data_IF_255307174406
#
_entry.id   IF_255307174406
#
_cell.length_a   1.000
_cell.length_b   1.000
_cell.length_c   1.000
_cell.angle_alpha   90.00
_cell.angle_beta   90.00
_cell.angle_gamma   90.00
#
_symmetry.space_group_name_H-M   'P 1'
#
loop_
_entity.id
_entity.type
_entity.pdbx_description
1 polymer ?
#
# COMPACT_ATOMS: atom_id res chain seq x y z
N UNK A 1 18.14 4.64 9.13
CA UNK A 1 16.82 3.43 8.58
C UNK A 1 15.83 3.59 7.66
N UNK A 2 14.95 4.57 7.74
CA UNK A 2 14.05 4.90 6.96
C UNK A 2 14.53 4.68 4.63
N UNK A 3 16.10 4.45 4.32
CA UNK A 3 16.03 4.41 3.17
C UNK A 3 16.01 3.13 2.89
N UNK A 4 16.17 1.89 3.40
CA UNK A 4 16.56 0.53 3.06
C UNK A 4 14.89 -0.14 2.86
N UNK A 5 13.80 0.68 3.99
CA UNK A 5 12.45 0.13 3.57
C UNK A 5 11.77 0.85 1.99
N UNK A 6 12.16 2.03 1.86
CA UNK A 6 11.63 2.45 0.32
C UNK A 6 12.36 2.15 -0.79
N UNK A 7 14.12 1.87 -0.65
CA UNK A 7 14.72 0.88 -1.31
C UNK A 7 13.71 -0.37 -1.65
N UNK A 8 13.63 -0.98 -0.66
CA UNK A 8 12.71 -2.28 -0.91
C UNK A 8 11.36 -2.31 -1.64
N UNK A 9 10.08 -1.60 -1.07
CA UNK A 9 8.91 -0.68 -1.60
C UNK A 9 9.55 -0.78 -2.86
N UNK A 10 10.76 -0.27 -3.63
CA UNK A 10 11.32 0.04 -5.22
C UNK A 10 11.57 -1.06 -6.01
N UNK A 11 12.12 -1.45 -4.98
CA UNK A 11 12.82 -3.15 -5.77
C UNK A 11 11.57 -4.30 -6.11
N UNK A 12 11.03 -3.94 -5.11
CA UNK A 12 9.38 -5.27 -5.26
C UNK A 12 8.60 -4.61 -6.10
N UNK A 13 8.30 -3.33 -6.13
CA UNK A 13 7.53 -2.70 -7.14
C UNK A 13 7.98 -2.90 -8.72
N UNK A 14 9.63 -2.90 -8.81
CA UNK A 14 10.59 -3.01 -10.13
C UNK A 14 10.18 -4.32 -11.19
N UNK A 15 10.21 -5.71 -9.89
CA UNK A 15 10.51 -6.82 -9.96
C UNK A 15 9.12 -7.17 -11.21
N UNK A 16 8.19 -6.47 -10.47
CA UNK A 16 6.91 -6.56 -11.69
C UNK A 16 7.22 -5.80 -13.20
N UNK A 17 7.31 -5.06 -13.00
CA UNK A 17 8.00 -4.07 -14.08
C UNK A 17 8.73 -5.37 -14.97
N UNK A 18 9.31 -6.13 -14.77
CA UNK A 18 10.51 -6.87 -15.20
C UNK A 18 9.34 -7.49 -16.14
N UNK A 19 8.37 -7.67 -15.67
CA UNK A 19 7.59 -8.90 -16.17
C UNK A 19 6.63 -8.89 -17.96
N UNK A 20 6.73 -7.63 -18.19
CA UNK A 20 5.93 -7.35 -19.46
C UNK A 20 6.57 -5.48 -20.04
N UNK A 21 7.51 -6.39 -20.90
CA UNK A 21 8.13 -5.23 -21.83
C UNK A 21 8.44 -3.44 -21.76
N UNK A 22 8.98 -3.11 -20.43
CA UNK A 22 9.33 -2.16 -20.44
C UNK A 22 10.67 -2.07 -19.51
N UNK A 23 11.53 -0.86 -20.24
CA UNK A 23 12.75 -1.40 -20.54
C UNK A 23 13.74 -1.16 -19.16
N UNK A 24 14.13 -2.29 -19.02
CA UNK A 24 14.94 -2.97 -18.15
C UNK A 24 16.20 -2.26 -17.62
N UNK A 25 16.86 -1.98 -19.18
CA UNK A 25 18.51 -1.23 -18.88
C UNK A 25 18.69 -0.12 -18.39
N UNK A 26 17.05 0.80 -18.29
CA UNK A 26 17.35 2.17 -17.92
C UNK A 26 17.14 2.01 -15.90
N UNK A 27 16.68 1.19 -15.21
CA UNK A 27 16.23 0.82 -14.40
C UNK A 27 17.16 0.23 -13.68
N UNK A 28 18.14 -0.35 -14.06
CA UNK A 28 19.18 -1.55 -13.70
C UNK A 28 20.65 -0.01 -12.97
N UNK A 29 20.62 0.63 -13.89
CA UNK A 29 21.74 1.95 -13.78
C UNK A 29 20.76 2.98 -12.74
N UNK A 30 19.91 2.98 -12.13
CA UNK A 30 19.19 3.90 -11.18
C UNK A 30 19.45 3.12 -10.14
N UNK A 31 19.13 1.60 -10.38
CA UNK A 31 19.54 0.92 -8.34
C UNK A 31 21.00 1.11 -8.00
N UNK A 32 21.71 0.83 -9.31
CA UNK A 32 23.49 1.05 -9.31
C UNK A 32 23.80 2.14 -8.61
N UNK A 33 23.27 3.33 -9.40
CA UNK A 33 23.34 5.01 -8.87
C UNK A 33 23.30 5.09 -7.37
N UNK A 34 21.59 4.65 -6.68
CA UNK A 34 21.37 4.40 -5.33
C UNK A 34 22.55 4.52 -4.16
N UNK A 35 23.52 3.03 -4.72
CA UNK A 35 24.71 2.60 -4.08
C UNK A 35 25.74 3.49 -3.80
N UNK A 36 25.64 4.72 -4.67
CA UNK A 36 27.03 4.91 -5.03
C UNK A 36 26.46 6.73 -4.80
N UNK A 37 26.42 7.36 -3.44
CA UNK A 37 26.91 8.77 -2.85
C UNK A 37 25.87 9.50 -3.11
N UNK A 38 25.06 9.61 -2.07
CA UNK A 38 24.44 10.51 -1.76
C UNK A 38 24.28 11.77 -2.75
N UNK A 39 23.56 11.69 -3.70
CA UNK A 39 22.48 12.61 -4.27
C UNK A 39 21.36 12.28 -5.00
N UNK A 40 20.29 11.95 -4.03
CA UNK A 40 19.26 10.70 -3.95
C UNK A 40 17.86 11.46 -4.28
N UNK A 41 18.02 12.79 -3.62
CA UNK A 41 16.16 13.48 -3.26
C UNK A 41 15.15 13.43 -4.56
N UNK A 42 15.61 13.37 -5.62
CA UNK A 42 15.22 13.72 -6.86
C UNK A 42 14.65 12.66 -7.69
N UNK A 43 15.32 12.11 -7.54
CA UNK A 43 15.36 10.34 -8.05
C UNK A 43 14.22 9.34 -7.50
N UNK A 44 14.42 9.47 -5.75
CA UNK A 44 13.50 8.99 -5.66
C UNK A 44 11.77 9.17 -5.47
N UNK A 45 11.91 10.58 -5.60
CA UNK A 45 10.70 11.23 -5.96
C UNK A 45 10.03 10.79 -7.21
N UNK A 46 10.80 10.96 -8.13
CA UNK A 46 10.50 10.14 -9.39
C UNK A 46 9.99 9.09 -9.50
N UNK A 47 10.75 8.22 -9.23
CA UNK A 47 10.27 6.96 -8.86
C UNK A 47 8.53 6.64 -8.12
N UNK A 48 8.62 7.17 -6.74
CA UNK A 48 7.29 7.24 -6.41
C UNK A 48 6.29 7.85 -7.28
N UNK A 49 6.55 8.91 -7.40
CA UNK A 49 5.44 9.60 -8.75
C UNK A 49 5.00 8.48 -9.53
N UNK A 50 5.76 7.94 -10.39
CA UNK A 50 5.45 6.94 -11.30
C UNK A 50 4.67 5.59 -11.01
N UNK A 51 5.29 5.11 -9.52
CA UNK A 51 4.64 4.02 -8.91
C UNK A 51 3.09 4.65 -8.84
N UNK A 52 2.40 6.06 -8.23
CA UNK A 52 1.89 6.44 -8.10
C UNK A 52 0.65 6.50 -9.72
N UNK A 53 1.58 7.10 -10.30
CA UNK A 53 0.70 6.70 -11.59
C UNK A 53 0.34 5.88 -12.52
N UNK A 54 1.09 4.43 -12.13
CA UNK A 54 0.87 3.37 -12.53
C UNK A 54 -0.32 2.78 -11.37
N UNK A 55 -0.21 3.10 -10.37
CA UNK A 55 -1.83 2.75 -9.13
C UNK A 55 -2.75 3.03 -9.60
N UNK A 56 -2.61 4.15 -10.08
CA UNK A 56 -4.06 4.74 -10.55
C UNK A 56 -4.99 4.19 -11.74
N UNK A 57 -3.38 4.33 -12.92
CA UNK A 57 -4.04 3.82 -14.18
C UNK A 57 -4.51 2.35 -13.79
N UNK A 58 -4.06 1.17 -13.10
CA UNK A 58 -4.47 -0.03 -12.60
C UNK A 58 -5.80 0.47 -12.15
N UNK A 59 -6.07 1.29 -11.33
CA UNK A 59 -7.63 1.46 -10.72
C UNK A 59 -8.56 1.65 -11.99
N UNK A 60 -7.82 2.67 -13.05
CA UNK A 60 -8.89 2.75 -13.77
C UNK A 60 -9.13 1.64 -14.98
N UNK A 61 -8.02 0.94 -15.45
CA UNK A 61 -8.22 -0.54 -16.48
C UNK A 61 -9.67 -1.47 -15.85
N UNK A 62 -9.47 -1.73 -14.14
CA UNK A 62 -9.90 -2.66 -13.46
C UNK A 62 -11.34 -2.05 -13.56
N UNK A 63 -11.91 -0.66 -13.62
CA UNK A 63 -13.22 0.15 -13.37
C UNK A 63 -13.48 0.30 -11.98
N UNK A 64 -11.99 0.26 -11.18
CA UNK A 64 -11.99 0.62 -9.77
C UNK A 64 -12.28 2.16 -9.16
N UNK A 65 -12.56 2.77 -10.47
CA UNK A 65 -12.62 4.38 -10.30
C UNK A 65 -13.53 4.34 -8.84
N UNK A 66 -12.88 4.47 -7.76
CA UNK A 66 -12.70 5.24 -6.90
C UNK A 66 -12.89 6.66 -6.77
N UNK A 67 -13.29 7.39 -5.81
CA UNK A 67 -13.37 8.89 -6.58
C UNK A 67 -12.19 9.78 -6.19
N UNK A 68 -11.01 9.02 -5.39
CA UNK A 68 -10.03 9.69 -5.46
C UNK A 68 -8.90 8.53 -5.95
N UNK A 69 -7.15 9.31 -6.02
CA UNK A 69 -6.84 8.78 -6.54
C UNK A 69 -5.50 8.21 -5.38
N UNK A 70 -4.84 7.33 -5.63
CA UNK A 70 -3.34 6.95 -5.15
C UNK A 70 -2.67 8.00 -5.31
N UNK A 71 -1.66 8.18 -3.73
CA UNK A 71 -1.02 9.19 -3.55
C UNK A 71 -0.01 9.21 -2.30
N UNK A 72 1.02 8.81 -2.34
CA UNK A 72 2.12 8.67 -1.29
C UNK A 72 2.86 10.01 -0.46
N UNK A 73 2.80 9.33 0.64
CA UNK A 73 3.06 10.45 1.92
C UNK A 73 4.38 9.97 2.76
N UNK A 74 5.07 10.80 2.83
CA UNK A 74 6.17 10.83 3.19
C UNK A 74 6.29 10.80 5.01
N UNK A 75 5.66 11.43 5.49
CA UNK A 75 5.29 11.70 6.71
C UNK A 75 5.31 9.71 7.50
N UNK A 76 4.88 9.36 6.98
CA UNK A 76 4.55 7.63 7.51
C UNK A 76 5.00 6.72 6.17
N UNK A 77 5.79 7.68 4.87
CA UNK A 77 6.17 6.50 4.21
C UNK A 77 5.32 5.43 3.73
N UNK A 78 4.32 5.96 3.29
CA UNK A 78 2.89 5.20 2.63
C UNK A 78 2.18 5.66 1.37
N UNK A 79 2.18 4.39 0.57
CA UNK A 79 1.06 4.90 -0.14
C UNK A 79 -0.61 4.73 0.42
N UNK A 80 -1.47 5.47 0.35
CA UNK A 80 -2.93 6.11 0.92
C UNK A 80 -3.59 6.41 -0.22
N UNK A 81 -4.68 6.13 0.53
CA UNK A 81 -5.80 5.94 -0.86
C UNK A 81 -6.84 6.24 0.19
N UNK A 82 -8.21 7.16 0.18
CA UNK A 82 -8.98 7.54 0.64
C UNK A 82 -10.35 7.12 -0.38
N UNK A 83 -11.59 6.70 0.16
CA UNK A 83 -12.96 6.53 -0.50
C UNK A 83 -14.16 6.52 0.45
N UNK A 84 -14.76 7.86 0.46
CA UNK A 84 -16.23 8.21 1.63
C UNK A 84 -15.51 8.67 2.54
N UNK A 85 -16.18 7.38 3.78
CA UNK A 85 -15.44 7.13 5.27
C UNK A 85 -14.35 6.06 5.57
N UNK A 86 -13.26 5.97 4.60
CA UNK A 86 -12.67 5.01 4.98
C UNK A 86 -10.85 5.57 4.42
N UNK A 87 -10.09 5.31 4.72
CA UNK A 87 -8.76 5.73 4.15
C UNK A 87 -7.90 3.97 4.52
N UNK A 88 -7.29 3.65 3.08
CA UNK A 88 -6.49 2.47 3.35
C UNK A 88 -4.83 2.83 2.88
N UNK A 89 -3.57 2.38 4.29
CA UNK A 89 -2.27 2.72 4.09
C UNK A 89 -1.58 1.26 2.94
N UNK A 90 -0.51 1.66 2.66
CA UNK A 90 0.27 0.43 2.09
C UNK A 90 1.71 0.83 2.70
N UNK A 91 2.17 0.04 3.45
CA UNK A 91 3.82 0.24 3.77
C UNK A 91 4.42 -0.84 3.80
N UNK A 92 5.99 -0.94 4.22
CA UNK A 92 6.43 -1.59 4.47
C UNK A 92 6.05 -2.37 5.79
N UNK A 93 6.96 -3.57 5.71
CA UNK A 93 6.28 -4.38 6.70
C UNK A 93 7.58 -5.30 7.05
N UNK A 94 8.85 -4.62 7.86
CA UNK A 94 10.17 -5.48 7.78
C UNK A 94 10.62 -5.25 6.18
N UNK A 95 11.91 -6.51 6.07
CA UNK A 95 13.07 -6.46 5.11
C UNK A 95 11.90 -6.62 3.73
N UNK A 96 11.14 -7.77 3.69
CA UNK A 96 11.07 -8.34 2.13
C UNK A 96 8.96 -8.45 2.84
N UNK A 97 8.50 -8.05 3.32
CA UNK A 97 6.68 -7.91 3.34
C UNK A 97 6.57 -6.71 3.65
N UNK A 98 4.92 -6.06 3.02
CA UNK A 98 3.72 -5.02 3.17
C UNK A 98 2.92 -5.35 4.09
N UNK A 99 2.99 -4.44 4.71
CA UNK A 99 1.29 -4.53 5.13
C UNK A 99 0.60 -3.45 4.64
N UNK A 100 -0.86 -3.40 4.94
CA UNK A 100 -2.38 -2.56 4.49
C UNK A 100 -3.01 -2.45 5.62
N UNK A 101 -3.16 -1.38 5.86
CA UNK A 101 -3.68 -0.64 7.10
C UNK A 101 -5.30 -0.19 6.70
N UNK A 102 -6.42 -0.22 7.51
CA UNK A 102 -7.61 0.22 7.06
C UNK A 102 -8.21 1.02 8.15
N UNK A 103 -8.78 2.26 8.10
CA UNK A 103 -9.06 2.97 9.17
C UNK A 103 -10.50 3.48 8.98
N UNK A 104 -10.99 4.44 9.98
CA UNK A 104 -12.39 5.05 9.01
C UNK A 104 -11.57 6.72 9.76
N UNK A 105 -12.44 6.90 8.49
CA UNK A 105 -12.14 8.64 8.29
C UNK A 105 -12.66 9.73 9.75
N UNK A 106 -12.10 10.07 10.14
CA UNK A 106 -12.47 11.33 11.66
C UNK A 106 -12.48 10.33 12.79
N UNK A 107 -12.26 8.92 12.63
CA UNK A 107 -11.71 8.23 13.71
C UNK A 107 -10.14 8.29 14.07
N UNK A 108 -9.64 8.78 15.65
CA UNK A 108 -9.05 8.74 15.78
C UNK A 108 -8.03 7.76 16.21
N UNK A 109 -7.54 7.20 15.44
CA UNK A 109 -6.02 6.18 15.62
C UNK A 109 -6.20 4.54 15.85
N UNK A 110 -7.20 3.81 15.64
CA UNK A 110 -7.51 2.33 15.54
C UNK A 110 -7.69 1.98 13.91
N UNK A 111 -6.57 1.15 14.11
CA UNK A 111 -6.59 -0.10 12.80
C UNK A 111 -8.24 -1.05 12.70
N UNK A 112 -8.61 -0.84 11.92
CA UNK A 112 -10.24 -1.68 11.82
C UNK A 112 -9.51 -3.09 11.05
N UNK A 113 -9.08 -2.76 9.92
CA UNK A 113 -7.95 -4.17 9.47
C UNK A 113 -6.92 -3.90 8.90
N UNK A 114 -5.87 -5.28 9.38
CA UNK A 114 -4.86 -5.63 9.25
C UNK A 114 -4.26 -6.45 8.36
N UNK A 115 -4.13 -6.46 6.80
CA UNK A 115 -3.45 -7.89 6.07
C UNK A 115 -1.25 -7.58 5.79
N UNK A 116 -1.24 -8.80 5.71
CA UNK A 116 0.32 -8.50 5.15
C UNK A 116 0.53 -9.66 4.50
N UNK A 117 1.63 -9.40 3.64
CA UNK A 117 1.98 -10.17 2.19
C UNK A 117 3.11 -9.72 1.37
N UNK A 118 4.03 -10.74 1.11
CA UNK A 118 5.17 -10.49 0.86
C UNK A 118 4.83 -9.55 -0.77
N UNK A 119 4.06 -10.04 -1.29
CA UNK A 119 3.57 -9.06 -2.75
C UNK A 119 3.20 -7.73 -2.42
N UNK A 120 3.58 -6.90 -2.84
CA UNK A 120 2.52 -5.28 -2.86
C UNK A 120 1.67 -5.65 -3.38
N UNK A 121 1.09 -6.17 -4.48
CA UNK A 121 0.33 -5.94 -5.88
C UNK A 121 -0.80 -7.28 -4.78
N UNK A 122 -0.61 -8.20 -3.99
CA UNK A 122 -1.52 -8.69 -3.24
C UNK A 122 -2.18 -7.65 -2.15
N UNK A 123 -1.37 -7.04 -1.79
CA UNK A 123 -1.33 -5.65 -0.83
C UNK A 123 -2.79 -5.08 -1.52
N UNK A 124 -2.01 -4.38 -3.01
CA UNK A 124 -2.83 -3.45 -3.33
C UNK A 124 -4.16 -4.03 -3.91
N UNK A 125 -4.11 -5.00 -4.46
CA UNK A 125 -5.82 -5.62 -4.50
C UNK A 125 -6.44 -6.03 -3.32
N UNK A 126 -6.15 -6.54 -2.07
CA UNK A 126 -7.05 -6.63 -0.74
C UNK A 126 -7.85 -4.96 -0.17
N UNK A 127 -6.57 -4.02 -0.83
CA UNK A 127 -6.93 -2.60 -0.47
C UNK A 127 -8.11 -1.88 -1.47
N UNK A 128 -7.84 -2.35 -2.21
CA UNK A 128 -9.10 -1.92 -3.32
C UNK A 128 -10.10 -2.69 -2.96
N UNK A 129 -10.08 -3.73 -2.90
CA UNK A 129 -11.20 -4.69 -2.54
C UNK A 129 -12.03 -4.21 -1.08
N UNK A 130 -11.14 -3.38 0.04
CA UNK A 130 -11.30 -2.78 1.43
C UNK A 130 -12.12 -1.47 0.94
N UNK A 131 -11.28 -0.38 -0.11
CA UNK A 131 -11.70 0.51 -0.34
C UNK A 131 -13.32 0.43 -0.95
N UNK A 132 -13.60 -0.49 -2.15
CA UNK A 132 -14.65 -0.64 -2.32
C UNK A 132 -15.85 -0.87 -1.55
N UNK A 133 -15.32 -2.30 -0.27
CA UNK A 133 -16.73 -3.02 -0.07
C UNK A 133 -16.95 -1.89 1.38
N UNK A 134 -15.86 -1.22 2.28
CA UNK A 134 -16.09 -0.54 3.02
C UNK A 134 -16.04 0.99 3.09
N UNK A 135 -16.14 1.30 1.73
CA UNK A 135 -16.59 2.53 1.70
C UNK A 135 -17.32 3.68 2.73
N UNK A 136 -18.18 2.81 2.83
CA UNK A 136 -19.34 3.28 3.97
C UNK A 136 -18.75 3.03 4.88
N UNK A 137 -17.62 3.14 5.87
CA UNK A 137 -17.22 2.85 7.09
C UNK A 137 -18.54 1.65 7.95
N UNK A 138 -19.41 1.05 7.67
CA UNK A 138 -19.73 0.22 8.41
C UNK A 138 -19.37 -0.82 9.32
N UNK A 139 -18.53 -0.02 10.52
CA UNK A 139 -17.58 -0.99 11.29
C UNK A 139 -17.91 -2.09 12.05
N UNK A 140 -19.44 -2.49 12.01
CA UNK A 140 -20.27 -3.74 12.44
C UNK A 140 -19.97 -4.87 11.33
N UNK A 141 -20.01 -4.11 10.06
CA UNK A 141 -19.57 -5.22 8.82
C UNK A 141 -17.97 -5.21 8.81
N UNK A 142 -16.87 -4.22 8.84
CA UNK A 142 -15.84 -4.68 9.10
C UNK A 142 -14.86 -5.44 9.78
N UNK A 143 -15.63 -5.17 11.23
CA UNK A 143 -15.69 -6.44 12.11
C UNK A 143 -16.00 -7.99 11.97
N UNK A 144 -16.77 -8.28 10.91
CA UNK A 144 -17.23 -9.39 10.64
C UNK A 144 -16.06 -10.07 10.04
N UNK A 145 -14.97 -9.02 9.42
CA UNK A 145 -13.98 -9.88 8.06
C UNK A 145 -12.41 -9.67 9.18
N UNK A 146 -12.56 -9.60 10.55
CA UNK A 146 -11.63 -9.79 11.55
C UNK A 146 -11.49 -10.98 12.09
N UNK A 147 -10.39 -11.16 12.12
CA UNK A 147 -9.32 -12.52 12.62
C UNK A 147 -10.42 -13.10 13.88
N UNK A 148 -11.43 -14.03 14.43
CA UNK A 148 -11.62 -14.41 15.26
C UNK A 148 -11.62 -15.94 15.37
N UNK A 149 -12.49 -16.74 16.15
CA UNK A 149 -12.82 -18.16 16.32
C UNK A 149 -13.71 -18.71 15.52
N UNK A 150 -14.75 -17.46 15.45
CA UNK A 150 -16.01 -17.95 14.43
C UNK A 150 -15.40 -16.92 13.07
N UNK A 151 -14.36 -16.30 12.92
CA UNK A 151 -13.49 -16.18 11.03
C UNK A 151 -12.31 -16.58 11.34
N UNK A 152 -11.77 -17.46 11.27
CA UNK A 152 -10.43 -17.91 11.52
C UNK A 152 -9.76 -17.36 10.17
N UNK A 153 -10.29 -16.54 8.85
CA UNK A 153 -9.70 -16.63 7.43
C UNK A 153 -9.69 -15.07 7.75
N UNK A 154 -9.99 -14.57 9.11
CA UNK A 154 -10.18 -13.01 8.61
C UNK A 154 -8.85 -12.16 9.06
N UNK A 155 -8.79 -11.11 8.83
CA UNK A 155 -7.82 -10.01 9.15
C UNK A 155 -7.51 -9.80 10.18
N UNK A 156 -5.89 -9.14 10.31
CA UNK A 156 -5.74 -8.52 11.71
C UNK A 156 -6.13 -7.58 12.36
N UNK A 157 -6.51 -7.18 13.97
CA UNK A 157 -6.97 -5.79 14.09
C UNK A 157 -5.44 -5.34 15.22
N UNK A 158 -5.06 -4.35 14.59
CA UNK A 158 -3.68 -3.94 15.31
C UNK A 158 -3.77 -3.60 16.85
N UNK A 159 -5.36 -3.40 17.13
CA UNK A 159 -5.65 -3.15 19.02
C UNK A 159 -6.61 -3.76 19.03
N UNK A 160 -6.52 -5.08 20.46
CA UNK A 160 -8.18 -5.19 20.80
C UNK A 160 -8.76 -4.66 21.88
N UNK A 161 -9.95 -4.32 21.33
CA UNK A 161 -10.49 -4.03 22.26
C UNK A 161 -10.70 -5.20 23.57
N UNK A 162 -10.25 -4.82 24.53
CA UNK A 162 -10.74 -5.27 26.21
C UNK A 162 -11.81 -4.48 26.18
N UNK A 163 -12.96 -4.84 25.79
CA UNK A 163 -14.49 -4.32 26.22
C UNK A 163 -14.84 -4.44 27.93
#
# INVERSE_FOLDING_TARGET
>A
MHHLEVINLLILALDFIGSKKFCTKRLTSIIFSYNVKNKGTRRVRIILDEIVAMLNKLSEERGLNTRAPWYYTKEFNVFQKKEDRVYVYIGSHGINSFKIQLYQAGDTGMCELEYRDDSFWKCYEVAEEWLYEFSKGDVSAIRRHTFSPHNPEGYWQTVYYKR
#
